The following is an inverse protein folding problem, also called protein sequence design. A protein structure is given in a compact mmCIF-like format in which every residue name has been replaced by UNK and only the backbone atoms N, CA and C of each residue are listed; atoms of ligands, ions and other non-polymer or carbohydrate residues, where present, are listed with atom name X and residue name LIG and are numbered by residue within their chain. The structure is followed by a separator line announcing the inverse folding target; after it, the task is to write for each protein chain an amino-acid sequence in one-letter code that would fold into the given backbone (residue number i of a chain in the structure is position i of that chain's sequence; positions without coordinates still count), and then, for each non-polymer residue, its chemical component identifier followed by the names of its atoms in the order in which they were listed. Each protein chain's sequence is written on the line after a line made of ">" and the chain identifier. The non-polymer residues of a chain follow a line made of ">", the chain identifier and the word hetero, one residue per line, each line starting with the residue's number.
data_IF_240928470017
#
_entry.id   IF_240928470017
#
_cell.length_a   1.000
_cell.length_b   1.000
_cell.length_c   1.000
_cell.angle_alpha   90.00
_cell.angle_beta   90.00
_cell.angle_gamma   90.00
#
_symmetry.space_group_name_H-M   'P 1'
#
loop_
_entity.id
_entity.type
_entity.pdbx_description
1 polymer ?
#
# COMPACT_ATOMS: atom_id res chain seq x y z
N UNK A 1 -38.06 20.95 -64.95
CA UNK A 1 -37.90 20.01 -63.93
C UNK A 1 -37.37 21.06 -62.62
N UNK A 2 -38.17 20.97 -61.78
CA UNK A 2 -37.94 21.14 -60.49
C UNK A 2 -37.11 21.37 -59.62
N UNK A 3 -36.03 21.76 -59.01
CA UNK A 3 -34.98 22.41 -57.96
C UNK A 3 -35.04 22.09 -56.73
N UNK A 4 -33.74 21.54 -56.02
CA UNK A 4 -34.34 21.15 -54.72
C UNK A 4 -32.48 21.34 -54.18
N UNK A 5 -32.21 22.73 -53.25
CA UNK A 5 -31.28 23.03 -52.72
C UNK A 5 -31.38 22.14 -51.42
N UNK A 6 -30.15 21.68 -50.80
CA UNK A 6 -30.35 21.25 -49.72
C UNK A 6 -29.10 21.78 -48.57
N UNK A 7 -29.34 22.50 -47.41
CA UNK A 7 -28.39 22.88 -46.72
C UNK A 7 -27.98 22.07 -45.38
N UNK A 8 -27.17 21.98 -45.31
CA UNK A 8 -27.24 21.00 -43.88
C UNK A 8 -27.16 22.73 -42.69
N UNK A 9 -28.57 22.07 -42.05
CA UNK A 9 -28.09 22.89 -40.94
C UNK A 9 -28.81 22.11 -39.24
N UNK A 10 -28.18 22.05 -38.39
CA UNK A 10 -28.37 20.96 -37.12
C UNK A 10 -27.29 21.09 -36.27
N UNK A 11 -26.01 21.55 -35.40
CA UNK A 11 -26.77 21.97 -33.72
C UNK A 11 -26.91 20.68 -33.07
N UNK A 12 -25.78 20.79 -32.20
CA UNK A 12 -25.57 19.80 -31.28
C UNK A 12 -26.88 19.92 -30.61
N UNK A 13 -27.37 18.79 -29.99
CA UNK A 13 -27.74 18.25 -28.51
C UNK A 13 -27.11 18.36 -27.27
N UNK A 14 -26.31 18.55 -26.74
CA UNK A 14 -26.03 18.44 -25.52
C UNK A 14 -27.32 18.42 -24.56
N UNK A 15 -27.70 17.45 -24.06
CA UNK A 15 -28.91 17.61 -22.96
C UNK A 15 -29.19 16.02 -23.10
N UNK A 16 -28.68 15.25 -21.75
CA UNK A 16 -29.32 13.97 -21.34
C UNK A 16 -28.37 13.31 -20.26
N UNK A 17 -27.31 13.66 -19.62
CA UNK A 17 -26.85 13.61 -18.43
C UNK A 17 -27.40 14.39 -17.66
N UNK A 18 -27.74 15.47 -17.58
CA UNK A 18 -27.89 16.17 -16.49
C UNK A 18 -29.47 15.56 -15.40
N UNK A 19 -30.28 14.83 -16.30
CA UNK A 19 -31.62 14.33 -15.56
C UNK A 19 -31.29 12.84 -14.84
N UNK A 20 -30.07 12.04 -15.19
CA UNK A 20 -29.71 11.01 -13.82
C UNK A 20 -29.50 11.27 -12.59
N UNK A 21 -28.43 12.12 -13.08
CA UNK A 21 -27.48 13.11 -11.74
C UNK A 21 -28.64 13.66 -10.48
N UNK A 22 -29.76 14.16 -11.24
CA UNK A 22 -30.72 14.56 -10.30
C UNK A 22 -31.72 14.07 -9.44
N UNK A 23 -32.10 12.77 -9.44
CA UNK A 23 -32.24 11.88 -8.56
C UNK A 23 -31.55 11.82 -7.56
N UNK A 24 -30.37 11.73 -8.06
CA UNK A 24 -29.16 11.54 -6.34
C UNK A 24 -28.99 12.66 -5.77
N UNK A 25 -29.54 13.78 -5.67
CA UNK A 25 -29.60 15.01 -5.01
C UNK A 25 -30.45 16.09 -4.51
N UNK A 26 -30.50 15.77 -3.48
CA UNK A 26 -31.05 17.53 -2.59
C UNK A 26 -32.75 17.40 -2.12
N UNK A 27 -33.27 18.03 -1.16
CA UNK A 27 -32.38 18.90 -0.54
C UNK A 27 -32.18 19.83 1.33
N UNK A 28 -30.88 19.72 1.79
CA UNK A 28 -30.80 20.44 2.55
C UNK A 28 -30.17 21.65 2.88
N UNK A 29 -29.90 23.10 2.93
CA UNK A 29 -29.56 23.95 2.95
C UNK A 29 -30.54 24.76 3.81
N UNK A 30 -30.35 26.21 4.63
CA UNK A 30 -29.12 26.89 4.55
C UNK A 30 -28.05 27.52 5.81
N UNK A 31 -27.43 27.97 5.34
CA UNK A 31 -27.09 29.05 6.46
C UNK A 31 -25.32 29.64 5.94
N UNK A 32 -25.67 30.86 6.07
CA UNK A 32 -24.19 31.95 5.53
C UNK A 32 -22.81 32.12 6.19
N UNK A 33 -21.49 32.12 5.83
CA UNK A 33 -20.59 32.51 6.68
C UNK A 33 -19.06 32.94 5.45
N UNK A 34 -18.21 33.86 5.86
CA UNK A 34 -17.74 34.78 4.82
C UNK A 34 -16.20 33.96 4.16
N UNK A 35 -15.81 34.32 3.10
CA UNK A 35 -14.84 34.51 2.30
C UNK A 35 -12.93 34.39 3.46
N UNK A 36 -12.31 33.27 3.41
CA UNK A 36 -11.10 33.30 3.99
C UNK A 36 -9.77 33.04 2.48
N UNK A 37 -9.36 34.09 2.51
CA UNK A 37 -7.95 34.46 1.29
C UNK A 37 -7.29 33.47 2.05
N UNK A 38 -6.56 32.68 1.26
CA UNK A 38 -5.56 31.69 1.54
C UNK A 38 -4.08 32.56 1.11
N UNK A 39 -3.63 33.12 2.24
CA UNK A 39 -2.19 33.59 2.40
C UNK A 39 -1.36 32.49 2.03
N UNK A 40 -0.13 32.26 0.76
CA UNK A 40 0.82 31.49 0.89
C UNK A 40 1.84 31.04 1.35
N UNK A 41 1.70 30.48 2.36
CA UNK A 41 2.78 30.15 3.58
C UNK A 41 4.31 29.89 2.71
N UNK A 42 5.28 29.89 2.59
CA UNK A 42 6.67 29.89 2.31
C UNK A 42 7.00 28.48 3.73
N UNK A 43 7.88 26.84 3.46
CA UNK A 43 7.93 26.10 3.97
C UNK A 43 9.26 26.59 4.64
N UNK A 44 9.46 27.03 6.01
CA UNK A 44 10.71 27.31 6.78
C UNK A 44 10.93 26.35 6.88
N UNK A 45 12.67 25.26 7.22
CA UNK A 45 12.95 24.04 8.16
C UNK A 45 12.66 24.67 9.26
N UNK A 46 11.90 24.28 10.01
CA UNK A 46 12.24 24.07 11.95
C UNK A 46 12.85 22.69 11.82
N UNK A 47 14.40 22.95 12.23
CA UNK A 47 15.18 21.47 12.86
C UNK A 47 14.36 21.19 14.53
N UNK A 48 13.23 20.59 14.61
CA UNK A 48 13.12 20.49 16.05
C UNK A 48 14.71 19.17 16.65
N UNK A 49 14.84 19.83 17.68
CA UNK A 49 15.48 19.25 18.65
C UNK A 49 15.24 17.70 19.26
N UNK A 50 15.08 16.65 19.17
CA UNK A 50 14.47 15.81 19.66
C UNK A 50 15.07 15.58 21.50
N UNK A 51 13.92 15.42 22.46
CA UNK A 51 14.62 15.29 23.42
C UNK A 51 14.22 13.64 23.76
N UNK A 52 15.75 13.65 24.58
CA UNK A 52 15.88 12.35 24.91
C UNK A 52 15.02 11.86 26.12
N UNK A 53 14.08 11.03 25.93
CA UNK A 53 13.56 10.24 26.85
C UNK A 53 14.85 9.01 27.69
N UNK A 54 15.30 9.56 28.81
CA UNK A 54 16.32 8.69 29.91
C UNK A 54 15.50 7.73 29.85
N UNK A 55 16.07 6.61 29.75
CA UNK A 55 15.74 4.90 30.18
C UNK A 55 17.41 5.00 30.73
N UNK A 56 17.45 5.47 32.12
CA UNK A 56 18.43 4.90 32.64
C UNK A 56 18.19 3.58 33.69
N UNK A 57 19.08 3.21 34.01
CA UNK A 57 19.29 1.84 34.77
C UNK A 57 18.65 0.02 34.05
N UNK A 58 19.38 -0.82 32.60
CA UNK A 58 20.25 -1.39 33.08
C UNK A 58 21.21 -1.40 32.32
N UNK A 59 21.74 -2.86 32.93
CA UNK A 59 23.13 -3.19 31.96
C UNK A 59 22.71 -3.92 30.90
N UNK A 60 22.37 -2.92 30.10
CA UNK A 60 21.00 -3.64 28.67
C UNK A 60 22.48 -4.18 28.19
N UNK A 61 21.96 -5.17 27.62
CA UNK A 61 22.11 -5.66 26.57
C UNK A 61 21.45 -5.32 25.66
N UNK A 62 22.11 -4.26 24.42
CA UNK A 62 21.82 -3.39 23.14
C UNK A 62 21.23 -4.45 22.60
N UNK A 63 19.79 -4.49 22.16
CA UNK A 63 18.92 -5.15 21.92
C UNK A 63 18.72 -4.10 20.28
N UNK A 64 18.70 -4.76 19.11
CA UNK A 64 17.61 -3.94 18.17
C UNK A 64 16.72 -4.46 17.75
N UNK A 65 15.41 -4.42 17.65
CA UNK A 65 14.06 -5.00 17.46
C UNK A 65 13.51 -4.18 16.22
N UNK A 66 13.27 -4.75 15.26
CA UNK A 66 12.56 -4.78 13.98
C UNK A 66 11.46 -5.53 13.40
N UNK A 67 10.31 -4.81 13.17
CA UNK A 67 9.51 -5.19 12.53
C UNK A 67 9.03 -5.33 10.95
N UNK A 68 8.32 -6.14 10.76
CA UNK A 68 7.56 -5.87 9.04
C UNK A 68 5.85 -5.83 9.65
N UNK A 69 4.92 -5.48 9.19
CA UNK A 69 3.89 -5.62 8.63
C UNK A 69 2.98 -5.21 7.79
N UNK A 70 2.03 -6.27 7.20
CA UNK A 70 1.10 -5.69 6.09
C UNK A 70 -0.07 -5.57 6.76
N UNK A 71 -0.39 -4.30 6.86
CA UNK A 71 -1.69 -4.21 7.45
C UNK A 71 -3.31 -4.66 6.97
N UNK A 72 -2.98 -4.54 5.99
CA UNK A 72 -4.38 -5.59 5.04
C UNK A 72 -5.09 -4.27 5.08
N UNK A 73 -5.16 -2.48 4.97
CA UNK A 73 -5.84 -1.82 4.88
C UNK A 73 -6.56 -1.46 3.75
N UNK A 74 -6.94 -2.28 3.15
CA UNK A 74 -7.53 -2.66 1.82
C UNK A 74 -9.20 -2.10 1.73
N UNK A 75 -9.30 -1.17 1.76
CA UNK A 75 -11.34 -1.27 0.84
C UNK A 75 -11.76 -2.34 0.68
N UNK A 76 -12.83 -2.67 1.15
CA UNK A 76 -13.39 -3.61 0.03
C UNK A 76 -13.05 -5.13 -0.52
N UNK A 77 -11.66 -5.20 0.53
CA UNK A 77 -11.11 -6.27 0.33
C UNK A 77 -11.04 -6.73 2.14
N UNK A 78 -11.04 -6.35 3.09
CA UNK A 78 -11.04 -6.29 4.65
C UNK A 78 -12.15 -5.76 5.02
N UNK A 79 -12.70 -6.52 6.00
CA UNK A 79 -13.70 -5.72 6.96
C UNK A 79 -13.51 -5.16 7.71
N UNK A 80 -14.33 -4.42 8.13
CA UNK A 80 -14.08 -2.62 8.59
C UNK A 80 -12.54 -2.32 9.01
N UNK A 81 -11.87 -1.91 7.84
CA UNK A 81 -10.88 -1.48 7.55
C UNK A 81 -10.70 -0.43 8.34
N UNK A 82 -11.39 0.45 8.99
CA UNK A 82 -11.67 2.30 9.88
C UNK A 82 -10.97 1.50 11.45
N UNK A 83 -12.26 0.71 11.52
CA UNK A 83 -11.72 -0.03 12.87
C UNK A 83 -10.44 -0.84 13.27
N UNK A 84 -10.07 -1.12 12.37
CA UNK A 84 -8.63 -2.18 12.56
C UNK A 84 -7.70 -1.17 11.93
N UNK A 85 -7.50 0.32 11.48
CA UNK A 85 -6.68 0.96 11.28
C UNK A 85 -6.56 1.46 12.66
N UNK A 86 -7.40 1.43 13.38
CA UNK A 86 -7.12 2.40 15.11
C UNK A 86 -6.87 1.53 15.65
N UNK A 87 -7.31 -0.27 15.81
CA UNK A 87 -6.79 -1.31 16.78
C UNK A 87 -5.00 -1.45 16.62
N UNK A 88 -4.88 -1.04 15.08
CA UNK A 88 -3.43 -1.47 14.36
C UNK A 88 -2.67 -0.46 14.75
N UNK A 89 -3.16 0.86 15.15
CA UNK A 89 -2.70 1.95 15.74
C UNK A 89 -1.81 1.97 17.63
N UNK A 90 -3.19 0.94 17.98
CA UNK A 90 -2.81 0.60 19.20
C UNK A 90 -2.26 -0.01 19.59
N UNK A 91 -1.87 -1.35 18.68
CA UNK A 91 -1.53 -2.50 18.73
C UNK A 91 0.14 -1.90 18.80
N UNK A 92 0.60 -1.03 17.62
CA UNK A 92 1.79 -0.91 17.24
C UNK A 92 2.51 0.19 18.36
N UNK A 93 1.81 0.70 19.19
CA UNK A 93 2.09 1.82 20.54
C UNK A 93 2.45 1.20 20.90
N UNK A 94 2.49 0.15 21.47
CA UNK A 94 2.22 -1.11 22.58
C UNK A 94 3.87 -1.82 21.97
N UNK A 95 3.84 -2.28 20.74
CA UNK A 95 4.79 -2.99 20.38
C UNK A 95 5.81 -2.59 20.44
N UNK A 96 6.89 -3.75 21.27
CA UNK A 96 8.78 -3.61 21.24
C UNK A 96 9.12 -3.19 19.97
N UNK A 97 9.54 -2.06 19.09
CA UNK A 97 10.39 -2.13 18.03
C UNK A 97 11.13 -0.84 18.46
N UNK A 98 12.56 -1.17 17.42
CA UNK A 98 12.91 0.17 16.98
C UNK A 98 12.88 0.99 15.72
N UNK A 99 12.54 0.03 14.83
CA UNK A 99 11.85 0.15 13.57
C UNK A 99 11.33 -0.69 13.24
N UNK A 100 10.28 -0.09 12.17
CA UNK A 100 8.69 -1.18 11.48
C UNK A 100 8.48 -0.48 10.28
N UNK A 101 8.48 -1.73 9.31
CA UNK A 101 8.16 -1.59 8.19
C UNK A 101 6.18 -1.90 7.64
N UNK A 102 5.57 -1.12 7.78
CA UNK A 102 4.61 -0.72 7.24
C UNK A 102 4.05 -1.27 5.93
N UNK A 103 3.04 -2.11 6.02
CA UNK A 103 2.60 -2.11 4.05
C UNK A 103 0.94 -2.00 3.92
N UNK A 104 0.94 -2.14 2.89
CA UNK A 104 -0.97 -1.69 2.79
C UNK A 104 -1.84 -0.76 3.55
N UNK A 105 -0.63 0.17 3.60
CA UNK A 105 -1.40 1.24 4.46
C UNK A 105 -2.10 2.69 3.10
N UNK A 106 -3.04 2.08 3.04
CA UNK A 106 -3.62 2.78 1.08
C UNK A 106 -4.18 3.78 1.80
N UNK A 107 -5.31 3.90 2.41
CA UNK A 107 -5.73 5.81 2.06
C UNK A 107 -4.98 6.84 3.14
N UNK A 108 -5.41 7.80 2.65
CA UNK A 108 -4.73 9.41 3.36
C UNK A 108 -5.04 9.37 5.06
N UNK A 109 -6.38 9.14 5.42
CA UNK A 109 -6.74 8.83 6.50
C UNK A 109 -6.41 8.03 7.60
N UNK A 110 -6.15 6.65 7.16
CA UNK A 110 -5.17 5.51 8.12
C UNK A 110 -3.95 5.53 8.29
N UNK A 111 -3.36 6.53 7.22
CA UNK A 111 -2.23 6.72 7.45
C UNK A 111 -1.74 8.11 8.40
N UNK A 112 -2.82 9.24 8.25
CA UNK A 112 -2.80 10.00 8.97
C UNK A 112 -2.89 9.54 10.73
N UNK A 113 -4.09 8.62 10.71
CA UNK A 113 -4.34 8.32 12.15
C UNK A 113 -3.14 7.64 12.37
N UNK A 114 -2.74 6.37 11.72
CA UNK A 114 -1.42 5.65 12.66
C UNK A 114 -0.01 6.51 12.51
N UNK A 115 -0.04 7.66 11.88
CA UNK A 115 1.44 8.46 11.87
C UNK A 115 1.04 9.41 12.75
N UNK A 116 -0.27 9.84 13.12
CA UNK A 116 -0.63 10.43 14.71
C UNK A 116 -0.29 9.81 15.99
N UNK A 117 -0.96 8.40 15.92
CA UNK A 117 -0.61 7.53 17.38
C UNK A 117 1.06 7.04 17.15
N UNK A 118 1.80 7.01 16.47
CA UNK A 118 3.34 6.48 16.50
C UNK A 118 3.78 7.63 16.44
N UNK A 119 3.89 9.27 16.31
CA UNK A 119 4.83 10.15 15.95
C UNK A 119 4.54 10.58 17.12
N UNK A 120 3.14 10.66 17.46
CA UNK A 120 3.29 11.08 19.57
C UNK A 120 4.21 10.32 20.45
N UNK A 121 4.14 9.29 19.75
CA UNK A 121 5.01 8.13 20.88
C UNK A 121 6.72 8.84 20.85
N UNK A 122 6.88 9.59 19.68
CA UNK A 122 8.16 10.17 19.37
C UNK A 122 8.53 9.15 18.50
N UNK A 123 7.78 8.78 17.34
CA UNK A 123 8.94 7.76 16.03
C UNK A 123 8.80 8.94 15.27
N UNK A 124 9.56 8.83 14.29
CA UNK A 124 9.75 9.52 13.03
C UNK A 124 8.78 8.48 12.04
N UNK A 125 8.34 8.97 11.08
CA UNK A 125 7.14 8.22 10.25
C UNK A 125 7.72 8.80 8.44
N UNK A 126 8.43 7.73 7.89
CA UNK A 126 9.01 8.11 6.52
C UNK A 126 7.77 7.25 5.55
N UNK A 127 7.20 8.05 4.57
CA UNK A 127 6.41 7.67 3.48
C UNK A 127 6.37 8.17 2.30
N UNK A 128 6.81 7.65 0.86
CA UNK A 128 6.85 8.44 -0.20
C UNK A 128 5.08 9.06 -0.69
N UNK A 129 5.57 10.40 -1.22
CA UNK A 129 3.92 11.11 -1.41
C UNK A 129 3.47 9.46 -2.69
N UNK A 130 1.92 10.18 -2.72
CA UNK A 130 0.94 9.24 -3.69
C UNK A 130 1.91 10.01 -4.99
N UNK A 131 1.85 9.07 -6.31
CA UNK A 131 2.18 9.29 -7.71
C UNK A 131 0.88 10.12 -8.13
N UNK A 132 1.01 10.98 -8.42
CA UNK A 132 -0.63 11.55 -9.66
C UNK A 132 -0.72 10.50 -10.30
N UNK A 133 -2.28 10.19 -9.99
CA UNK A 133 -3.34 9.76 -11.24
C UNK A 133 -3.88 10.63 -11.95
N UNK A 134 -3.29 11.51 -12.25
CA UNK A 134 -4.10 12.91 -12.57
C UNK A 134 -4.51 12.69 -14.25
N UNK A 135 -5.49 12.92 -15.20
CA UNK A 135 -5.33 12.69 -16.64
C UNK A 135 -6.66 11.36 -16.70
N UNK A 136 -6.42 10.84 -15.66
CA UNK A 136 -7.49 9.48 -15.91
C UNK A 136 -8.85 9.60 -15.77
N UNK A 137 -10.23 9.30 -16.70
CA UNK A 137 -11.70 9.77 -16.80
C UNK A 137 -11.49 8.05 -17.67
N UNK A 138 -13.53 8.67 -17.50
CA UNK A 138 -14.27 7.48 -18.40
C UNK A 138 -15.03 7.57 -18.95
N UNK A 139 -15.17 7.43 -20.21
CA UNK A 139 -15.93 7.73 -21.14
C UNK A 139 -17.73 7.80 -20.91
N UNK A 140 -18.60 8.18 -21.29
CA UNK A 140 -19.83 8.40 -21.05
C UNK A 140 -20.78 6.95 -20.84
N UNK A 141 -19.72 6.14 -22.22
CA UNK A 141 -21.30 4.32 -22.36
C UNK A 141 -20.06 3.46 -20.99
N UNK A 142 -18.85 3.78 -20.37
CA UNK A 142 -18.91 2.87 -19.31
C UNK A 142 -18.88 3.05 -17.97
N UNK A 143 -19.19 4.42 -17.91
CA UNK A 143 -19.74 4.51 -16.76
C UNK A 143 -21.98 4.45 -16.52
N UNK A 144 -22.17 5.08 -17.61
CA UNK A 144 -23.42 4.71 -17.60
C UNK A 144 -23.84 3.11 -17.16
N UNK A 145 -23.44 2.15 -17.59
CA UNK A 145 -23.22 0.57 -17.84
C UNK A 145 -22.89 0.35 -16.23
N UNK A 146 -22.07 1.01 -15.67
CA UNK A 146 -21.82 0.69 -14.68
C UNK A 146 -22.73 1.37 -13.59
N UNK A 147 -22.77 2.71 -13.86
CA UNK A 147 -23.78 3.18 -12.87
C UNK A 147 -25.33 2.64 -12.87
N UNK A 148 -26.23 1.69 -14.14
CA UNK A 148 -27.27 1.25 -14.28
C UNK A 148 -26.93 0.00 -13.38
N UNK A 149 -25.85 -0.59 -13.22
CA UNK A 149 -25.94 -2.16 -12.40
C UNK A 149 -25.89 -1.64 -10.79
N UNK A 150 -25.57 -0.77 -10.81
CA UNK A 150 -24.77 -0.38 -9.55
C UNK A 150 -26.20 0.33 -8.78
N UNK A 151 -27.14 0.73 -9.34
CA UNK A 151 -28.56 1.39 -9.15
C UNK A 151 -29.55 0.30 -8.76
N UNK A 152 -29.17 -0.70 -9.80
CA UNK A 152 -30.32 -1.73 -10.22
C UNK A 152 -30.07 -2.96 -9.03
N UNK A 153 -28.71 -2.79 -8.61
CA UNK A 153 -28.07 -4.09 -7.25
C UNK A 153 -27.58 -3.96 -6.07
N UNK A 154 -27.19 -2.55 -6.10
CA UNK A 154 -26.00 -1.78 -4.98
C UNK A 154 -26.72 -1.09 -4.33
N UNK A 155 -28.18 -1.12 -4.19
CA UNK A 155 -29.22 0.34 -3.25
C UNK A 155 -28.99 -0.50 -1.92
N UNK A 156 -29.40 0.39 -0.80
CA UNK A 156 -29.25 0.21 0.57
C UNK A 156 -27.89 -0.99 1.16
N UNK A 157 -26.77 -0.81 0.38
CA UNK A 157 -25.62 -1.84 0.87
C UNK A 157 -24.63 -1.21 1.76
N UNK A 158 -24.05 -1.88 2.19
CA UNK A 158 -23.50 -1.08 3.24
C UNK A 158 -21.75 -0.87 2.86
N UNK A 159 -21.25 -1.39 1.35
CA UNK A 159 -20.79 -1.11 1.20
C UNK A 159 -20.61 -1.35 -0.64
N UNK A 160 -21.09 -0.07 -1.18
CA UNK A 160 -21.20 -0.14 -2.83
C UNK A 160 -20.27 -0.82 -3.85
N UNK A 161 -18.74 -0.83 -3.07
CA UNK A 161 -17.74 -0.54 -4.03
C UNK A 161 -17.54 -2.62 -3.62
N UNK A 162 -17.80 -3.45 -2.66
CA UNK A 162 -17.89 -3.91 -2.30
C UNK A 162 -19.19 -5.34 -3.60
N UNK A 163 -20.36 -4.16 -2.97
CA UNK A 163 -21.58 -4.81 -4.15
C UNK A 163 -21.23 -4.53 -5.35
N UNK A 164 -20.40 -3.66 -6.27
CA UNK A 164 -20.20 -3.33 -7.65
C UNK A 164 -19.39 -4.54 -7.99
N UNK A 165 -18.46 -5.32 -7.47
CA UNK A 165 -17.60 -5.99 -7.55
C UNK A 165 -18.06 -7.50 -7.61
N UNK A 166 -19.24 -8.06 -6.55
CA UNK A 166 -20.22 -8.89 -6.75
C UNK A 166 -21.23 -8.98 -7.90
N UNK A 167 -22.15 -8.20 -7.82
CA UNK A 167 -22.81 -8.62 -8.50
C UNK A 167 -22.61 -7.11 -9.82
N UNK A 168 -21.58 -6.28 -9.97
CA UNK A 168 -21.29 -5.44 -11.59
C UNK A 168 -20.52 -6.07 -12.07
N UNK A 169 -19.96 -7.24 -11.81
CA UNK A 169 -18.55 -7.71 -12.47
C UNK A 169 -18.53 -7.43 -13.85
N UNK A 170 -19.33 -7.48 -14.61
CA UNK A 170 -19.49 -7.47 -16.47
C UNK A 170 -19.11 -6.31 -16.69
N UNK A 171 -19.65 -4.84 -15.95
CA UNK A 171 -19.82 -3.74 -16.17
C UNK A 171 -18.12 -3.41 -15.95
N UNK A 172 -17.67 -3.70 -14.66
CA UNK A 172 -16.32 -3.68 -14.08
C UNK A 172 -15.58 -3.98 -15.11
N UNK A 173 -15.31 -5.46 -15.54
CA UNK A 173 -14.50 -5.99 -16.20
C UNK A 173 -14.61 -5.40 -17.62
N UNK A 174 -15.12 -4.97 -18.69
CA UNK A 174 -15.68 -3.85 -19.18
C UNK A 174 -15.50 -2.22 -19.29
N UNK A 175 -14.52 -2.19 -17.88
CA UNK A 175 -13.90 -0.69 -18.23
C UNK A 175 -12.48 -0.58 -18.73
N UNK A 176 -12.46 0.32 -19.89
CA UNK A 176 -10.62 0.84 -19.64
C UNK A 176 -9.74 1.10 -18.53
N UNK A 177 -8.86 0.36 -18.64
CA UNK A 177 -7.57 0.41 -17.42
C UNK A 177 -7.78 1.94 -16.71
N UNK A 178 -7.82 2.82 -17.54
CA UNK A 178 -7.85 4.44 -17.35
C UNK A 178 -9.12 4.88 -16.16
N UNK A 179 -10.66 4.58 -16.74
CA UNK A 179 -11.43 4.52 -16.12
C UNK A 179 -11.66 3.74 -14.52
N UNK A 180 -11.30 2.30 -14.81
CA UNK A 180 -10.80 1.59 -13.74
C UNK A 180 -9.81 2.49 -12.43
N UNK A 181 -8.98 2.85 -12.97
CA UNK A 181 -8.34 3.95 -11.89
C UNK A 181 -8.26 4.26 -11.66
N UNK A 182 -9.44 5.52 -12.84
CA UNK A 182 -9.89 6.57 -11.95
C UNK A 182 -11.12 6.52 -10.87
N UNK A 183 -11.89 5.50 -10.72
CA UNK A 183 -12.80 4.77 -9.99
C UNK A 183 -12.29 4.38 -9.25
N UNK A 184 -11.00 3.46 -9.29
CA UNK A 184 -10.54 3.17 -7.75
C UNK A 184 -9.49 4.06 -7.23
N UNK A 185 -9.35 5.90 -7.56
CA UNK A 185 -8.43 6.53 -6.64
C UNK A 185 -9.15 6.75 -5.56
N UNK A 186 -10.21 6.70 -5.28
CA UNK A 186 -11.11 6.93 -3.97
C UNK A 186 -12.29 6.37 -3.64
N UNK A 187 -11.85 5.05 -3.18
CA UNK A 187 -12.68 3.95 -3.01
C UNK A 187 -13.90 4.69 -1.57
N UNK A 188 -13.42 5.69 -0.99
CA UNK A 188 -14.50 6.47 -0.09
C UNK A 188 -15.79 7.15 -0.35
N UNK A 189 -15.64 8.08 -1.28
CA UNK A 189 -15.91 8.40 -1.95
C UNK A 189 -16.54 8.10 -3.36
N UNK A 190 -17.42 6.66 -3.37
CA UNK A 190 -17.69 6.37 -4.82
C UNK A 190 -18.41 7.12 -5.71
N UNK A 191 -19.36 7.47 -5.38
CA UNK A 191 -20.33 8.81 -6.15
C UNK A 191 -19.46 10.12 -6.58
N UNK A 192 -18.80 10.72 -5.62
CA UNK A 192 -17.69 11.83 -6.24
C UNK A 192 -16.77 11.26 -7.21
N UNK A 193 -16.24 10.26 -6.73
CA UNK A 193 -15.27 8.92 -7.71
C UNK A 193 -15.94 9.10 -9.49
N UNK A 194 -17.57 8.81 -9.41
CA UNK A 194 -17.98 8.86 -10.61
C UNK A 194 -17.96 10.35 -10.82
N UNK A 195 -18.71 11.45 -10.40
CA UNK A 195 -18.37 12.70 -11.06
C UNK A 195 -17.06 13.26 -11.36
N UNK A 196 -15.72 12.60 -10.23
CA UNK A 196 -14.82 13.23 -11.18
C UNK A 196 -14.43 12.73 -12.72
N UNK A 197 -14.77 10.83 -12.11
CA UNK A 197 -14.17 10.84 -13.46
C UNK A 197 -14.67 10.70 -14.41
N UNK A 198 -16.27 11.45 -14.89
CA UNK A 198 -17.20 11.53 -15.33
C UNK A 198 -16.80 12.95 -16.58
N UNK A 199 -15.83 13.74 -15.42
CA UNK A 199 -15.45 14.95 -16.42
C UNK A 199 -14.77 14.63 -17.57
N UNK A 200 -14.61 15.61 -18.14
CA UNK A 200 -13.18 15.52 -19.00
C UNK A 200 -12.14 15.67 -18.40
N UNK A 201 -11.10 15.03 -18.90
CA UNK A 201 -9.60 15.12 -18.41
C UNK A 201 -9.47 16.44 -18.54
N UNK A 202 -9.19 17.24 -17.92
CA UNK A 202 -8.62 18.60 -18.02
C UNK A 202 -7.19 18.55 -18.82
N UNK A 203 -7.19 19.37 -19.95
CA UNK A 203 -6.22 19.58 -21.02
C UNK A 203 -4.95 19.80 -20.37
N UNK A 204 -4.22 19.28 -19.38
CA UNK A 204 -3.02 19.12 -18.69
C UNK A 204 -1.92 19.67 -20.10
N UNK A 205 -1.48 20.43 -20.39
CA UNK A 205 -0.92 21.25 -21.34
C UNK A 205 0.48 21.18 -21.51
N UNK A 206 0.84 20.35 -20.36
CA UNK A 206 2.47 19.64 -20.59
C UNK A 206 3.16 18.17 -19.92
N UNK A 207 2.12 17.48 -19.81
CA UNK A 207 2.34 16.46 -19.15
C UNK A 207 2.98 15.00 -20.23
N UNK A 208 4.21 15.07 -20.89
CA UNK A 208 4.60 13.99 -21.55
C UNK A 208 5.15 12.62 -21.31
N UNK A 209 4.10 12.10 -20.11
CA UNK A 209 4.16 10.65 -19.91
C UNK A 209 2.38 10.52 -19.39
N UNK A 210 2.01 8.84 -19.94
CA UNK A 210 0.52 8.64 -20.05
C UNK A 210 0.53 8.59 -18.30
N UNK A 211 -0.64 8.76 -17.89
CA UNK A 211 -1.23 8.68 -16.55
C UNK A 211 -0.90 7.08 -15.93
N UNK A 212 -0.75 7.08 -15.16
CA UNK A 212 -0.37 5.71 -14.44
C UNK A 212 -1.99 5.51 -14.13
N UNK A 213 -2.27 3.83 -14.31
CA UNK A 213 -3.64 3.70 -14.32
C UNK A 213 -3.41 3.13 -12.75
N UNK A 214 -3.16 3.73 -11.26
CA UNK A 214 -2.72 3.39 -10.32
C UNK A 214 -3.93 3.28 -9.56
N UNK A 215 -4.33 2.46 -8.78
CA UNK A 215 -5.24 1.99 -7.92
C UNK A 215 -5.25 2.98 -6.47
N UNK A 216 -6.10 2.82 -5.80
CA UNK A 216 -6.35 3.74 -4.13
C UNK A 216 -5.46 5.33 -4.08
N UNK A 217 -5.80 5.82 -5.12
CA UNK A 217 -5.08 7.23 -5.54
C UNK A 217 -3.76 7.37 -5.59
N UNK A 218 -3.06 6.70 -6.25
CA UNK A 218 -1.75 6.62 -6.24
C UNK A 218 -0.78 6.33 -4.79
N UNK A 219 -1.33 5.59 -4.05
CA UNK A 219 -0.75 5.59 -2.82
C UNK A 219 0.44 4.18 -3.27
N UNK A 220 1.42 4.24 -2.43
CA UNK A 220 2.07 3.22 -1.93
C UNK A 220 2.12 2.38 -1.00
N UNK A 221 1.14 2.76 -0.09
CA UNK A 221 1.03 1.87 0.97
C UNK A 221 1.90 1.29 2.15
N UNK A 222 3.27 2.47 2.01
CA UNK A 222 4.36 1.75 2.59
C UNK A 222 4.81 2.82 3.52
N UNK A 223 5.42 2.54 4.65
CA UNK A 223 6.12 3.22 5.22
C UNK A 223 6.49 2.50 6.40
N UNK A 224 8.03 2.78 6.73
CA UNK A 224 9.00 3.16 7.57
C UNK A 224 8.90 4.19 8.81
N UNK A 225 8.90 3.66 9.91
CA UNK A 225 8.55 4.00 11.20
C UNK A 225 9.56 3.72 12.14
N UNK A 226 9.95 4.60 12.97
CA UNK A 226 11.53 4.31 13.57
C UNK A 226 12.04 5.39 14.26
N UNK A 227 11.67 4.59 16.30
CA UNK A 227 12.01 5.09 16.94
C UNK A 227 13.65 5.58 17.41
N UNK A 228 14.49 5.08 16.35
CA UNK A 228 15.73 5.65 16.59
C UNK A 228 16.66 6.69 15.80
N UNK A 229 16.95 7.87 15.57
CA UNK A 229 17.30 8.67 14.93
C UNK A 229 17.30 8.37 13.26
N UNK A 230 16.97 9.25 12.23
CA UNK A 230 17.16 8.69 11.23
C UNK A 230 17.83 9.65 10.04
N UNK A 231 18.26 9.28 8.96
CA UNK A 231 19.08 10.06 8.47
C UNK A 231 18.97 9.41 6.89
N UNK A 232 19.39 10.75 5.98
CA UNK A 232 20.05 9.77 4.38
C UNK A 232 18.31 9.11 4.04
N UNK A 233 17.44 9.49 4.01
CA UNK A 233 16.35 9.04 3.51
C UNK A 233 16.09 8.90 1.79
N UNK A 234 16.08 8.01 1.26
CA UNK A 234 15.75 8.14 -0.13
C UNK A 234 14.25 6.98 -0.47
N UNK A 235 13.47 7.24 -1.50
CA UNK A 235 12.74 7.19 -1.89
C UNK A 235 12.82 6.54 -3.70
N UNK A 236 12.53 4.89 -3.55
CA UNK A 236 12.99 4.09 -5.06
C UNK A 236 12.14 3.81 -5.48
N UNK A 237 11.48 4.36 -6.45
CA UNK A 237 10.00 4.15 -7.50
C UNK A 237 10.47 2.22 -8.06
N UNK A 238 9.87 1.58 -8.40
CA UNK A 238 9.38 0.63 -9.24
C UNK A 238 8.53 0.33 -10.45
N UNK A 239 9.15 -0.09 -11.28
CA UNK A 239 8.15 -0.17 -12.29
C UNK A 239 6.83 -1.29 -11.49
N UNK A 240 5.59 -0.59 -12.21
CA UNK A 240 4.57 -1.58 -11.40
C UNK A 240 3.15 -1.37 -12.25
N UNK A 241 2.19 -1.76 -12.52
CA UNK A 241 1.10 -2.19 -13.09
C UNK A 241 -0.08 -1.52 -12.60
N UNK A 242 -0.19 -2.01 -11.06
CA UNK A 242 -1.64 -1.71 -10.72
C UNK A 242 -1.39 -0.34 -9.51
N UNK A 243 -0.12 -0.70 -8.49
CA UNK A 243 0.06 -0.11 -7.41
C UNK A 243 1.35 0.42 -8.01
N UNK A 244 1.87 1.91 -7.23
CA UNK A 244 2.67 2.07 -6.79
C UNK A 244 4.34 1.06 -5.99
N UNK A 245 4.92 0.73 -6.60
CA UNK A 245 5.69 -0.19 -5.78
C UNK A 245 7.31 0.11 -5.76
N UNK A 246 7.77 0.20 -4.77
CA UNK A 246 9.22 1.07 -4.29
C UNK A 246 9.62 0.52 -3.27
N UNK A 247 10.64 1.11 -2.61
CA UNK A 247 11.46 0.95 -1.29
C UNK A 247 12.17 2.03 -0.61
N UNK A 248 11.68 2.43 0.44
CA UNK A 248 12.24 3.55 1.82
C UNK A 248 13.33 2.83 2.22
N UNK A 249 14.66 3.35 1.59
CA UNK A 249 15.65 3.29 2.27
C UNK A 249 15.85 4.45 3.17
N UNK A 250 16.47 4.05 4.04
CA UNK A 250 17.06 4.89 5.50
C UNK A 250 18.50 4.29 6.35
N UNK A 251 19.02 5.33 6.72
CA UNK A 251 19.96 5.30 7.82
C UNK A 251 19.74 5.70 9.00
N UNK A 252 19.65 4.67 9.88
CA UNK A 252 19.11 4.30 11.38
C UNK A 252 20.16 4.47 12.28
N UNK A 253 20.93 5.71 12.92
CA UNK A 253 21.60 5.59 14.12
C UNK A 253 21.02 4.62 15.22
N UNK A 254 21.79 3.55 15.44
CA UNK A 254 21.74 2.82 16.78
C UNK A 254 23.29 2.68 17.21
N UNK A 255 22.77 2.32 19.07
CA UNK A 255 23.50 2.98 19.48
C UNK A 255 25.08 2.05 19.60
N UNK A 256 24.73 0.54 19.09
CA UNK A 256 26.26 -0.40 19.17
C UNK A 256 26.48 -0.35 17.80
N UNK A 257 25.64 -0.42 16.37
CA UNK A 257 26.09 -1.01 15.23
C UNK A 257 26.36 0.60 14.51
N UNK A 258 26.33 1.24 14.90
CA UNK A 258 26.55 2.98 14.31
C UNK A 258 25.13 3.33 12.97
N UNK A 259 25.63 3.26 11.87
CA UNK A 259 24.33 3.67 11.30
C UNK A 259 24.17 2.26 10.41
N UNK A 260 22.64 1.50 10.57
CA UNK A 260 22.04 0.68 10.28
C UNK A 260 21.12 1.26 8.75
N UNK A 261 21.43 0.66 7.99
CA UNK A 261 20.47 0.40 6.53
C UNK A 261 19.78 -0.29 6.79
N UNK A 262 18.45 0.50 6.46
CA UNK A 262 16.98 0.06 6.63
C UNK A 262 16.19 0.36 5.38
N UNK A 263 16.12 -1.37 4.84
CA UNK A 263 15.26 -1.14 3.61
C UNK A 263 13.23 -1.60 3.46
N UNK A 264 12.69 -1.14 3.56
CA UNK A 264 11.35 -0.94 3.33
C UNK A 264 10.39 -1.04 2.56
N UNK A 265 9.92 -2.28 2.23
CA UNK A 265 9.08 -2.17 1.01
C UNK A 265 7.75 -3.08 0.40
N UNK A 266 7.06 -3.35 -0.35
CA UNK A 266 5.77 -4.22 -0.40
C UNK A 266 6.35 -4.44 -1.66
N UNK A 267 6.23 -5.72 -2.26
CA UNK A 267 6.66 -5.75 -3.70
C UNK A 267 5.48 -6.94 -4.20
N UNK A 268 5.17 -6.52 -6.06
CA UNK A 268 4.23 -7.10 -6.42
C UNK A 268 3.86 -8.80 -6.25
N UNK A 269 2.60 -8.62 -5.70
CA UNK A 269 2.17 -9.98 -5.62
C UNK A 269 1.83 -11.11 -6.57
N UNK A 270 2.41 -11.92 -6.86
CA UNK A 270 1.53 -12.60 -7.81
C UNK A 270 -0.16 -13.13 -7.44
N UNK A 271 -0.53 -12.59 -8.60
CA UNK A 271 -2.30 -12.88 -8.30
C UNK A 271 -2.92 -13.71 -9.52
N UNK A 272 -2.87 -14.74 -9.57
CA UNK A 272 -3.17 -16.05 -10.35
C UNK A 272 -4.28 -15.66 -10.89
N UNK A 273 -4.87 -15.85 -12.41
CA UNK A 273 -6.19 -15.85 -13.20
C UNK A 273 -6.83 -13.31 -12.93
N UNK A 274 -6.31 -13.09 -12.39
CA UNK A 274 -5.70 -11.75 -12.92
C UNK A 274 -5.32 -11.31 -13.95
N UNK A 275 -5.67 -10.19 -15.23
CA UNK A 275 -5.11 -9.81 -15.89
C UNK A 275 -4.09 -8.81 -15.92
N UNK A 276 -3.15 -8.43 -16.17
CA UNK A 276 -2.01 -7.73 -15.60
C UNK A 276 -1.92 -6.84 -16.69
N UNK A 277 -2.03 -5.34 -16.03
CA UNK A 277 -2.28 -4.32 -17.23
C UNK A 277 -1.15 -3.48 -16.94
N UNK A 278 -0.07 -2.98 -18.12
CA UNK A 278 -0.72 -3.42 -19.96
C UNK A 278 -0.03 -4.97 -20.26
N UNK A 279 -0.12 -5.42 -20.80
CA UNK A 279 -0.23 -6.77 -20.99
C UNK A 279 1.12 -7.98 -20.79
N UNK A 280 1.81 -7.82 -19.68
CA UNK A 280 2.61 -8.73 -19.27
C UNK A 280 1.98 -9.62 -18.13
N UNK A 281 3.03 -9.88 -17.10
CA UNK A 281 3.04 -10.65 -16.00
C UNK A 281 3.03 -10.26 -14.69
N UNK A 282 2.62 -10.88 -13.17
CA UNK A 282 2.91 -9.82 -12.32
C UNK A 282 4.06 -10.72 -11.75
N UNK A 283 4.52 -11.73 -12.29
CA UNK A 283 5.88 -12.30 -11.76
C UNK A 283 6.91 -11.39 -12.92
N UNK A 284 7.17 -11.23 -13.57
CA UNK A 284 7.92 -10.72 -14.91
C UNK A 284 7.90 -9.56 -13.81
N UNK A 285 7.49 -8.14 -13.64
CA UNK A 285 7.26 -7.41 -12.98
C UNK A 285 7.80 -7.39 -11.69
N UNK A 286 7.71 -8.55 -10.50
CA UNK A 286 8.25 -8.99 -9.37
C UNK A 286 9.69 -8.91 -9.55
N UNK A 287 10.01 -9.71 -10.67
CA UNK A 287 11.50 -10.26 -11.03
C UNK A 287 12.02 -8.89 -11.38
N UNK A 288 11.65 -8.03 -11.92
CA UNK A 288 12.48 -6.82 -12.13
C UNK A 288 12.37 -6.10 -10.87
N UNK A 289 11.36 -5.67 -10.06
CA UNK A 289 11.32 -5.31 -8.83
C UNK A 289 12.74 -5.69 -8.06
N UNK A 290 12.58 -7.12 -7.96
CA UNK A 290 13.86 -8.04 -6.94
C UNK A 290 15.40 -7.38 -7.83
N UNK A 291 15.38 -7.72 -8.93
CA UNK A 291 16.67 -7.13 -9.70
C UNK A 291 16.98 -5.70 -9.29
N UNK A 292 16.15 -4.54 -9.39
CA UNK A 292 16.22 -3.29 -8.90
C UNK A 292 16.75 -3.05 -7.40
N UNK A 293 15.79 -4.39 -6.56
CA UNK A 293 16.12 -4.12 -5.03
C UNK A 293 17.53 -4.43 -4.90
N UNK A 294 18.09 -5.62 -5.43
CA UNK A 294 19.68 -5.91 -5.20
C UNK A 294 20.32 -5.35 -5.34
N UNK A 295 19.78 -4.75 -7.19
CA UNK A 295 20.73 -3.58 -7.00
C UNK A 295 21.02 -2.34 -6.04
N UNK A 296 20.04 -1.96 -5.86
CA UNK A 296 20.03 -0.98 -4.40
C UNK A 296 20.83 -1.47 -3.40
N UNK A 297 20.27 -2.41 -2.77
CA UNK A 297 21.18 -2.96 -1.93
C UNK A 297 23.10 -2.99 -1.58
N UNK A 298 23.04 -3.78 -2.53
CA UNK A 298 24.16 -3.79 -3.15
C UNK A 298 25.20 -2.14 -3.06
N UNK A 299 24.70 -1.65 -4.06
CA UNK A 299 25.50 -0.23 -4.05
C UNK A 299 25.66 0.42 -2.99
N UNK A 300 24.35 0.73 -2.13
CA UNK A 300 24.33 1.59 -1.31
C UNK A 300 24.58 0.76 0.41
N UNK A 301 25.27 -0.33 0.62
CA UNK A 301 25.26 -1.24 1.93
C UNK A 301 26.30 -2.10 1.67
N UNK A 302 27.10 -2.10 0.92
CA UNK A 302 28.37 -3.26 0.69
C UNK A 302 28.66 -3.86 1.52
N UNK A 303 29.01 -3.00 2.94
CA UNK A 303 29.92 -3.57 4.26
C UNK A 303 29.12 -2.59 5.20
N UNK A 304 28.29 -2.45 5.57
CA UNK A 304 27.19 -1.78 6.49
C UNK A 304 26.49 -2.58 7.00
N UNK A 305 26.09 -2.66 8.53
CA UNK A 305 24.90 -3.70 8.82
C UNK A 305 23.66 -3.24 8.41
N UNK A 306 22.96 -4.09 7.94
CA UNK A 306 21.75 -3.75 6.95
C UNK A 306 20.09 -4.68 7.37
N UNK A 307 19.29 -4.30 7.71
CA UNK A 307 17.81 -4.89 7.25
C UNK A 307 17.08 -4.82 6.59
N UNK A 308 16.13 -5.72 5.50
CA UNK A 308 15.54 -5.70 4.67
C UNK A 308 13.94 -6.18 5.30
N UNK A 309 13.22 -5.56 5.11
CA UNK A 309 11.96 -5.25 6.05
C UNK A 309 10.38 -5.25 5.10
N UNK A 310 9.65 -6.58 5.30
CA UNK A 310 8.47 -6.06 4.22
C UNK A 310 7.63 -7.58 3.45
N UNK A 311 6.61 -7.04 3.34
CA UNK A 311 5.85 -8.00 2.23
C UNK A 311 6.49 -8.29 0.85
N UNK A 312 7.28 -9.42 0.96
CA UNK A 312 8.27 -9.59 -0.64
C UNK A 312 7.40 -9.88 -1.69
N UNK A 313 5.96 -10.34 -1.03
CA UNK A 313 5.31 -11.43 -1.82
C UNK A 313 5.72 -12.40 -2.36
N UNK A 314 6.90 -13.13 -2.04
CA UNK A 314 7.82 -14.16 -2.39
C UNK A 314 8.73 -14.88 -1.22
N UNK A 315 8.67 -16.23 -1.14
CA UNK A 315 9.11 -17.38 -0.16
C UNK A 315 9.85 -18.47 -0.55
N UNK A 316 10.40 -19.17 0.31
CA UNK A 316 10.62 -20.42 0.59
C UNK A 316 9.57 -21.59 0.77
N UNK A 317 9.72 -22.89 1.08
CA UNK A 317 8.82 -23.45 1.82
C UNK A 317 8.78 -23.55 2.98
N UNK A 318 8.24 -24.14 4.08
CA UNK A 318 8.91 -24.56 5.34
C UNK A 318 9.68 -25.87 5.36
N UNK A 319 10.38 -25.63 6.60
CA UNK A 319 11.20 -27.13 6.58
C UNK A 319 10.78 -28.47 6.02
N UNK A 320 11.53 -29.36 5.61
CA UNK A 320 11.13 -30.72 5.22
C UNK A 320 10.29 -31.56 5.79
N UNK A 321 9.25 -31.37 4.94
CA UNK A 321 7.65 -32.48 6.16
C UNK A 321 6.71 -31.18 6.37
N UNK A 322 6.61 -29.81 6.59
CA UNK A 322 6.30 -28.90 6.93
C UNK A 322 5.12 -28.57 6.23
N UNK A 323 3.61 -28.93 6.29
CA UNK A 323 2.25 -28.36 5.33
C UNK A 323 1.99 -27.43 5.55
N UNK A 324 2.79 -26.43 6.83
CA UNK A 324 2.20 -25.16 7.55
C UNK A 324 2.00 -23.70 6.48
N UNK A 325 2.88 -23.89 5.62
CA UNK A 325 3.05 -23.20 4.45
C UNK A 325 3.60 -23.48 3.06
N UNK A 326 3.21 -22.75 2.09
CA UNK A 326 3.27 -23.20 0.81
C UNK A 326 4.73 -21.96 0.27
N UNK A 327 5.69 -22.14 -0.27
CA UNK A 327 6.65 -21.62 -1.17
C UNK A 327 5.84 -20.36 -2.24
N UNK A 328 5.91 -19.13 -2.46
CA UNK A 328 5.58 -18.36 -3.28
C UNK A 328 6.86 -18.15 -3.98
N UNK A 329 6.94 -18.23 -5.38
CA UNK A 329 8.05 -17.88 -5.87
C UNK A 329 9.41 -17.75 -5.93
N UNK A 330 9.72 -19.47 -5.08
CA UNK A 330 11.01 -19.66 -4.40
C UNK A 330 12.38 -18.73 -5.41
N UNK A 331 12.20 -19.33 -6.88
CA UNK A 331 12.73 -19.04 -7.49
C UNK A 331 13.60 -17.33 -7.13
N UNK A 332 12.51 -16.81 -7.12
CA UNK A 332 12.74 -14.79 -6.50
C UNK A 332 13.46 -14.72 -5.59
N UNK A 333 12.48 -15.32 -4.38
CA UNK A 333 13.30 -15.03 -3.24
C UNK A 333 14.81 -15.83 -2.84
N UNK A 334 15.13 -16.81 -3.47
CA UNK A 334 16.46 -17.30 -3.80
C UNK A 334 17.09 -16.41 -4.42
N UNK A 335 17.05 -15.84 -5.50
CA UNK A 335 17.73 -14.91 -6.27
C UNK A 335 17.84 -13.39 -5.33
N UNK A 336 17.02 -13.22 -4.62
CA UNK A 336 17.46 -12.00 -3.87
C UNK A 336 18.36 -12.24 -2.41
N UNK A 337 18.26 -13.26 -2.13
CA UNK A 337 19.09 -14.02 -1.26
C UNK A 337 21.01 -13.94 -1.52
N UNK A 338 21.30 -14.70 -2.22
CA UNK A 338 22.44 -15.13 -3.29
C UNK A 338 22.65 -13.61 -4.00
N UNK A 339 22.44 -12.72 -4.22
CA UNK A 339 22.18 -11.55 -5.11
C UNK A 339 22.63 -10.52 -3.78
N UNK A 340 22.28 -10.26 -2.72
CA UNK A 340 22.54 -9.68 -1.49
C UNK A 340 23.18 -10.69 -0.64
N UNK A 341 23.76 -11.67 -0.64
CA UNK A 341 23.75 -11.82 0.63
C UNK A 341 23.11 -11.68 1.79
N UNK A 342 21.98 -11.41 1.77
CA UNK A 342 20.75 -11.31 2.93
C UNK A 342 20.90 -12.65 3.53
N UNK A 343 20.84 -12.53 4.92
CA UNK A 343 20.05 -14.32 5.62
C UNK A 343 18.66 -13.72 6.29
N UNK A 344 18.15 -14.94 6.30
CA UNK A 344 17.06 -14.36 7.00
C UNK A 344 17.09 -14.50 8.60
N UNK A 345 15.55 -13.92 9.43
CA UNK A 345 15.99 -13.84 10.80
C UNK A 345 15.05 -14.99 11.06
N UNK A 346 16.03 -16.13 11.22
CA UNK A 346 15.25 -17.74 11.58
C UNK A 346 15.06 -18.08 12.99
N UNK A 347 13.74 -18.55 13.15
CA UNK A 347 13.35 -18.95 14.76
C UNK A 347 12.60 -20.41 14.31
N UNK A 348 12.22 -20.98 15.40
CA UNK A 348 11.07 -22.05 15.13
C UNK A 348 9.71 -21.37 15.30
N UNK A 349 9.53 -20.39 15.82
CA UNK A 349 8.44 -19.65 16.50
C UNK A 349 7.77 -18.35 14.77
N UNK A 350 8.92 -18.23 14.03
CA UNK A 350 8.60 -17.42 13.00
C UNK A 350 8.90 -18.82 11.40
N UNK A 351 9.28 -20.13 12.04
CA UNK A 351 8.59 -20.49 10.58
C UNK A 351 7.40 -21.13 10.47
N UNK A 352 6.61 -20.35 10.82
CA UNK A 352 4.81 -20.17 10.48
C UNK A 352 5.11 -19.58 9.01
N UNK A 353 3.20 -19.59 8.68
CA UNK A 353 2.98 -18.73 7.76
C UNK A 353 2.69 -16.83 8.48
N UNK A 354 2.90 -15.91 7.42
CA UNK A 354 2.64 -14.75 7.71
C UNK A 354 1.69 -14.13 7.14
N UNK A 355 1.01 -14.68 6.01
CA UNK A 355 -0.34 -14.57 5.46
C UNK A 355 -1.00 -16.13 5.85
N UNK A 356 -1.54 -16.67 6.58
CA UNK A 356 -2.06 -17.61 6.68
C UNK A 356 -3.73 -17.60 6.25
N UNK A 357 -3.98 -18.93 5.83
CA UNK A 357 -5.40 -19.63 5.24
C UNK A 357 -6.26 -20.25 6.28
N UNK A 358 -5.81 -20.08 7.78
CA UNK A 358 -6.45 -20.03 9.03
C UNK A 358 -6.03 -19.12 9.95
N UNK A 359 -6.49 -17.85 9.14
CA UNK A 359 -6.65 -16.28 9.21
C UNK A 359 -8.00 -16.09 9.30
N UNK A 360 -8.98 -15.76 10.35
CA UNK A 360 -10.52 -15.41 10.00
C UNK A 360 -10.54 -14.16 9.11
N UNK A 361 -9.89 -13.60 8.55
CA UNK A 361 -10.06 -12.09 7.52
C UNK A 361 -9.74 -13.05 5.91
N UNK A 362 -8.80 -14.14 6.08
CA UNK A 362 -8.68 -15.28 4.49
C UNK A 362 -9.01 -15.98 5.20
N UNK A 363 -10.28 -16.78 4.91
CA UNK A 363 -10.48 -18.17 5.61
C UNK A 363 -10.47 -18.97 4.15
N UNK A 364 -9.42 -20.31 4.03
CA UNK A 364 -9.49 -21.10 2.80
C UNK A 364 -9.43 -22.26 3.38
N UNK A 365 -10.29 -23.31 2.56
CA UNK A 365 -10.80 -24.20 3.26
C UNK A 365 -9.54 -25.15 3.51
N UNK A 366 -8.74 -25.15 2.76
CA UNK A 366 -7.32 -26.31 2.31
C UNK A 366 -6.23 -26.24 3.47
N UNK A 367 -6.55 -24.83 4.34
CA UNK A 367 -5.47 -24.82 5.48
C UNK A 367 -3.99 -24.17 5.27
N UNK A 368 -3.15 -24.36 5.78
CA UNK A 368 -1.68 -23.75 5.71
C UNK A 368 -1.61 -22.00 5.17
N UNK A 369 -0.84 -21.82 4.57
CA UNK A 369 -0.54 -20.48 4.23
C UNK A 369 0.71 -20.43 3.25
N UNK A 370 0.96 -18.64 3.45
CA UNK A 370 2.20 -18.31 2.53
C UNK A 370 3.25 -17.80 3.78
N UNK A 371 4.62 -17.34 3.55
CA UNK A 371 5.48 -16.80 4.33
C UNK A 371 6.17 -15.94 3.27
N UNK A 372 5.54 -14.59 3.20
CA UNK A 372 6.10 -13.84 2.38
C UNK A 372 6.77 -12.12 2.91
N UNK A 373 6.45 -12.19 4.49
CA UNK A 373 6.40 -11.03 5.06
C UNK A 373 7.75 -11.83 5.88
N UNK A 374 8.90 -10.88 5.74
CA UNK A 374 10.89 -10.98 5.86
C UNK A 374 10.64 -10.12 7.01
N UNK A 375 11.89 -10.19 7.47
CA UNK A 375 13.23 -9.57 8.31
C UNK A 375 13.95 -10.54 8.04
N UNK A 376 14.92 -9.68 7.02
CA UNK A 376 15.78 -10.02 6.18
C UNK A 376 17.48 -9.15 6.58
N UNK A 377 18.35 -9.80 6.87
CA UNK A 377 19.61 -8.78 7.42
C UNK A 377 21.14 -9.33 7.08
N UNK A 378 22.16 -8.53 6.75
CA UNK A 378 23.47 -8.88 6.60
C UNK A 378 24.02 -8.27 7.74
N UNK A 379 25.45 -8.12 7.97
CA UNK A 379 26.45 -7.37 8.90
C UNK A 379 26.04 -7.42 10.15
N UNK A 380 24.74 -8.28 10.46
CA UNK A 380 24.58 -8.40 11.94
C UNK A 380 24.63 -9.81 12.12
N UNK A 381 25.32 -9.90 13.81
CA UNK A 381 25.84 -11.20 14.53
C UNK A 381 24.45 -12.01 14.57
N UNK A 382 24.42 -13.43 13.73
CA UNK A 382 23.40 -14.43 13.42
C UNK A 382 22.99 -15.11 15.16
N UNK A 383 24.22 -14.86 15.75
CA UNK A 383 24.13 -15.88 16.88
C UNK A 383 22.58 -15.78 18.14
N UNK A 384 22.34 -14.67 17.92
CA UNK A 384 21.23 -14.30 19.12
C UNK A 384 20.05 -13.71 18.39
N UNK A 385 19.25 -13.95 17.22
CA UNK A 385 18.84 -13.60 16.44
C UNK A 385 16.84 -14.57 17.14
N UNK A 386 16.24 -13.98 18.19
CA UNK A 386 14.70 -14.34 18.18
C UNK A 386 13.84 -13.73 16.74
N UNK A 387 13.04 -14.39 16.49
CA UNK A 387 11.87 -14.02 16.11
C UNK A 387 10.56 -14.57 16.10
N UNK A 388 10.04 -13.80 15.60
CA UNK A 388 8.29 -14.07 16.45
C UNK A 388 7.41 -13.99 15.65
N UNK A 389 6.14 -14.28 15.53
CA UNK A 389 4.95 -13.63 14.86
C UNK A 389 3.74 -12.78 15.75
N UNK A 390 3.28 -11.68 15.36
CA UNK A 390 2.72 -10.61 16.62
C UNK A 390 1.26 -10.66 15.95
N UNK A 391 0.38 -10.27 16.80
CA UNK A 391 -1.12 -10.01 16.12
C UNK A 391 -2.06 -11.13 16.02
N UNK A 392 -1.62 -12.32 15.81
CA UNK A 392 -1.79 -13.90 16.21
C UNK A 392 -3.50 -13.48 16.57
N UNK A 393 -4.01 -13.44 17.65
CA UNK A 393 -4.93 -13.06 18.45
C UNK A 393 -5.17 -11.61 19.65
N UNK A 394 -6.34 -10.81 18.81
CA UNK A 394 -6.90 -10.76 17.98
C UNK A 394 -6.37 -10.52 16.64
N UNK A 395 -6.38 -11.68 15.48
CA UNK A 395 -5.95 -11.09 13.96
C UNK A 395 -6.50 -9.33 13.80
N UNK A 396 -5.13 -8.67 13.62
CA UNK A 396 -5.32 -7.16 12.97
C UNK A 396 -5.43 -7.27 11.33
N UNK A 397 -4.90 -8.38 10.52
CA UNK A 397 -4.77 -8.44 9.36
C UNK A 397 -4.99 -9.71 9.01
N UNK A 398 -5.25 -9.57 7.52
CA UNK A 398 -5.38 -11.07 7.02
C UNK A 398 -3.45 -11.41 6.69
N UNK A 399 -2.74 -10.61 7.63
CA UNK A 399 -1.25 -11.08 7.38
C UNK A 399 -1.20 -10.90 9.21
N UNK A 400 -0.05 -11.55 9.57
CA UNK A 400 0.45 -11.50 10.49
C UNK A 400 1.87 -10.67 10.94
N UNK A 401 1.97 -9.57 11.51
CA UNK A 401 3.37 -8.96 12.05
C UNK A 401 4.55 -10.05 12.31
N UNK A 402 5.58 -9.78 11.27
CA UNK A 402 6.89 -10.80 11.74
C UNK A 402 7.89 -9.55 12.53
N UNK A 403 8.39 -9.38 14.24
CA UNK A 403 9.62 -9.65 14.85
C UNK A 403 10.51 -9.95 14.85
N UNK A 404 11.71 -9.09 14.88
CA UNK A 404 13.08 -9.60 15.16
C UNK A 404 13.70 -9.03 16.23
N UNK A 405 14.46 -9.71 16.94
CA UNK A 405 15.70 -8.98 17.90
C UNK A 405 16.77 -9.80 18.20
N UNK A 406 17.71 -9.06 17.75
CA UNK A 406 19.24 -9.27 17.38
C UNK A 406 19.59 -8.94 19.16
N UNK A 407 20.27 -9.94 19.70
CA UNK A 407 20.89 -9.07 20.65
C UNK A 407 22.64 -8.80 19.88
N UNK A 408 23.09 -7.78 20.19
CA UNK A 408 24.24 -7.28 19.88
C UNK A 408 25.06 -7.22 20.71
#
# INVERSE_FOLDING_TARGET
>A
MQGSSIRPSGRHRLGRIDTLLAFLALPLLPACGPSLRVLSSESASVRLKANPSSRTDATDSHQLSVLTFNAGLAPGVIPNVDQRATEIADALTQAEFDVACLQEVWLPRHQKSLQAALTNGGASWLSPPPESVAGLSCGDSELTSLVSCVASHCRGESSVASCAIHSCRAELDGLSDGCAACLSADLDDPLGSLARCAAPAAEESDVSLPPKPYLLGGSYGTALVSRLPVTDVEYVSFESSMHPRGVIHAQVAHPVLGSLNVYCTHLTPFLRGMKHPPAGQFITEQSRQIERLSGLINAQSASSPLVLLGDLNTGTHGGAGSTEYQARLPQHFARLLRQTGLRRADSRAADQCTFCYGNPLQPHPDGGGLRIDHVLFRGIDPRAVGAERLFVEPALSDHYAVRAKFLL
#
